data_IF_383152686139
#
_entry.id   IF_383152686139
#
_cell.length_a   1.000
_cell.length_b   1.000
_cell.length_c   1.000
_cell.angle_alpha   90.00
_cell.angle_beta   90.00
_cell.angle_gamma   90.00
#
_symmetry.space_group_name_H-M   'P 1'
#
loop_
_entity.id
_entity.type
_entity.pdbx_description
1 polymer ?
#
# COMPACT_ATOMS: atom_id res chain seq x y z
N UNK A 1 28.82 -7.18 -10.12
CA UNK A 1 28.44 -6.57 -10.95
C UNK A 1 27.27 -5.91 -11.31
N UNK A 2 27.11 -4.49 -11.11
CA UNK A 2 25.64 -4.16 -10.55
C UNK A 2 24.30 -4.25 -12.02
N UNK A 3 23.30 -4.57 -12.00
CA UNK A 3 22.17 -4.53 -12.88
C UNK A 3 22.34 -3.28 -13.57
N UNK A 4 22.59 -3.08 -14.81
CA UNK A 4 22.61 -1.49 -15.47
C UNK A 4 21.19 -0.77 -15.76
N UNK A 5 20.16 -1.93 -15.82
CA UNK A 5 18.88 -1.14 -15.66
C UNK A 5 18.36 -0.02 -14.24
N UNK A 6 18.95 -1.21 -13.14
CA UNK A 6 18.66 -0.43 -11.71
C UNK A 6 19.71 1.23 -11.76
N UNK A 7 21.11 0.52 -12.05
CA UNK A 7 21.78 1.64 -12.08
C UNK A 7 21.55 2.88 -13.32
N UNK A 8 20.82 3.09 -14.35
CA UNK A 8 20.12 3.74 -14.83
C UNK A 8 19.12 4.82 -13.91
N UNK A 9 18.32 4.07 -13.43
CA UNK A 9 17.22 4.41 -12.37
C UNK A 9 17.68 5.52 -11.31
N UNK A 10 18.96 5.14 -10.97
CA UNK A 10 19.50 6.10 -9.74
C UNK A 10 19.97 7.55 -10.80
N UNK A 11 19.81 8.04 -12.03
CA UNK A 11 20.17 9.09 -12.87
C UNK A 11 18.74 9.70 -12.82
N UNK A 12 17.23 9.16 -13.15
CA UNK A 12 16.26 9.77 -12.87
C UNK A 12 16.29 10.24 -11.91
N UNK A 13 15.89 11.50 -11.63
CA UNK A 13 15.34 12.11 -10.38
C UNK A 13 13.52 11.93 -9.90
N UNK A 14 13.39 11.95 -9.26
CA UNK A 14 12.10 11.54 -8.53
C UNK A 14 11.38 13.26 -8.58
N UNK A 15 11.01 13.44 -9.95
CA UNK A 15 10.21 14.81 -9.45
C UNK A 15 9.23 14.92 -8.02
N UNK A 16 8.60 14.27 -7.51
CA UNK A 16 7.82 13.99 -6.12
C UNK A 16 8.09 14.55 -4.88
N UNK A 17 9.63 13.34 -4.66
CA UNK A 17 10.37 13.32 -3.55
C UNK A 17 11.65 14.40 -4.03
N UNK A 18 11.66 15.50 -4.98
CA UNK A 18 12.25 16.44 -4.50
C UNK A 18 11.43 17.46 -4.37
N UNK A 19 10.31 17.41 -5.08
CA UNK A 19 8.99 18.60 -3.98
C UNK A 19 8.76 18.41 -3.08
N UNK A 20 8.60 17.14 -2.54
CA UNK A 20 8.27 16.65 -0.85
C UNK A 20 9.68 17.64 -0.45
N UNK A 21 10.95 16.98 -0.81
CA UNK A 21 12.20 17.28 0.36
C UNK A 21 12.40 19.15 0.54
N UNK A 22 12.07 19.98 -1.06
CA UNK A 22 11.98 21.01 -0.78
C UNK A 22 10.67 21.59 0.12
N UNK A 23 9.82 21.28 -0.39
CA UNK A 23 8.69 21.81 1.14
C UNK A 23 9.10 21.43 2.57
N UNK A 24 9.99 20.47 2.84
CA UNK A 24 10.43 20.02 3.91
C UNK A 24 11.55 21.30 4.22
N UNK A 25 12.36 21.36 3.38
CA UNK A 25 13.24 22.58 3.88
C UNK A 25 12.85 24.08 3.95
N UNK A 26 11.91 24.18 3.38
CA UNK A 26 11.25 25.50 3.02
C UNK A 26 10.29 25.62 4.36
N UNK A 27 9.74 24.47 4.78
CA UNK A 27 9.06 24.82 6.32
C UNK A 27 9.98 25.15 7.51
N UNK A 28 11.27 24.69 7.13
CA UNK A 28 11.94 25.63 8.18
C UNK A 28 12.34 26.75 8.12
N UNK A 29 12.15 27.40 7.16
CA UNK A 29 12.16 28.69 7.27
C UNK A 29 10.89 30.03 7.19
N UNK A 30 9.76 28.81 6.40
CA UNK A 30 8.97 30.01 6.59
C UNK A 30 7.49 29.74 7.79
N UNK A 31 8.16 28.51 8.11
CA UNK A 31 6.98 27.81 9.46
C UNK A 31 5.63 26.23 8.34
N UNK A 32 5.94 25.71 8.90
CA UNK A 32 5.38 24.79 8.68
C UNK A 32 3.49 24.94 8.55
N UNK A 33 3.19 25.60 9.27
CA UNK A 33 1.80 26.20 8.70
C UNK A 33 1.50 27.28 7.64
N UNK A 34 2.85 27.10 7.21
CA UNK A 34 2.70 28.30 5.90
C UNK A 34 3.17 27.73 4.74
N UNK A 35 3.54 26.00 4.62
CA UNK A 35 3.58 25.27 3.62
C UNK A 35 1.93 24.13 3.69
N UNK A 36 1.81 24.65 2.19
CA UNK A 36 0.79 23.96 1.53
C UNK A 36 1.07 22.85 0.72
N UNK A 37 1.37 21.65 0.92
CA UNK A 37 2.25 20.30 -0.12
C UNK A 37 0.89 19.73 -0.10
N UNK A 38 0.78 19.52 -1.63
CA UNK A 38 0.60 18.99 -2.65
C UNK A 38 1.26 17.95 -3.24
N UNK A 39 1.95 17.77 -3.14
CA UNK A 39 3.26 16.81 -3.25
C UNK A 39 2.60 15.37 -3.24
N UNK A 40 2.44 15.02 -1.72
CA UNK A 40 2.33 14.06 -1.73
C UNK A 40 0.28 13.28 -1.13
N UNK A 41 -0.14 12.32 -1.96
CA UNK A 41 -1.42 12.12 -1.35
C UNK A 41 -1.45 11.60 0.58
N UNK A 42 -1.19 12.40 1.37
CA UNK A 42 -1.00 11.66 2.54
C UNK A 42 -2.59 12.28 3.21
N UNK A 43 -2.86 10.93 3.83
CA UNK A 43 -4.03 11.19 4.58
C UNK A 43 -4.30 12.60 5.52
N UNK A 44 -5.09 13.17 5.94
CA UNK A 44 -5.49 14.19 6.65
C UNK A 44 -7.17 14.06 8.29
N UNK A 45 -7.10 12.92 7.63
CA UNK A 45 -8.77 12.03 8.43
C UNK A 45 -7.67 10.89 9.50
N UNK A 46 -7.98 11.09 10.79
CA UNK A 46 -7.29 10.01 11.33
C UNK A 46 -8.01 8.37 11.28
N UNK A 47 -7.35 7.63 11.25
CA UNK A 47 -8.19 6.23 11.19
C UNK A 47 -9.27 6.38 12.14
N UNK A 48 -9.95 5.54 12.53
CA UNK A 48 -11.22 5.45 13.17
C UNK A 48 -10.34 4.44 14.56
N UNK A 49 -10.67 5.01 16.18
CA UNK A 49 -10.33 4.46 17.08
C UNK A 49 -10.04 3.12 17.06
N UNK A 50 -10.85 2.20 16.78
CA UNK A 50 -11.42 1.20 16.76
C UNK A 50 -10.10 0.43 15.67
N UNK A 51 -9.48 0.98 15.12
CA UNK A 51 -8.38 0.26 14.36
C UNK A 51 -6.82 0.62 15.41
N UNK A 52 -6.62 1.09 15.98
CA UNK A 52 -5.62 1.28 17.19
C UNK A 52 -6.36 0.26 18.14
N UNK A 53 -7.68 0.39 18.94
CA UNK A 53 -7.75 -0.78 19.61
C UNK A 53 -7.59 -2.08 19.44
N UNK A 54 -7.96 -2.92 18.09
CA UNK A 54 -8.24 -3.87 17.45
C UNK A 54 -6.22 -4.09 17.46
N UNK A 55 -5.51 -3.60 16.99
CA UNK A 55 -4.11 -3.43 17.03
C UNK A 55 -3.49 -3.95 18.30
N UNK A 56 -3.92 -3.26 19.55
CA UNK A 56 -3.78 -3.39 21.01
C UNK A 56 -4.09 -4.38 21.68
N UNK A 57 -4.89 -4.89 21.26
CA UNK A 57 -6.35 -6.23 21.55
C UNK A 57 -5.47 -7.38 20.61
N UNK A 58 -5.08 -7.40 19.97
CA UNK A 58 -4.72 -8.19 18.58
C UNK A 58 -3.06 -8.62 19.50
N UNK A 59 -2.02 -7.51 19.73
CA UNK A 59 -0.79 -7.92 19.79
C UNK A 59 -1.05 -8.78 21.87
N UNK A 60 -1.81 -8.22 22.72
CA UNK A 60 -1.84 -8.50 23.95
C UNK A 60 -2.61 -10.13 23.83
N UNK A 61 -3.41 -10.29 22.99
CA UNK A 61 -4.53 -11.67 22.96
C UNK A 61 -3.50 -12.88 22.23
N UNK A 62 -3.68 -12.76 21.41
CA UNK A 62 -2.76 -13.43 20.27
C UNK A 62 -1.53 -14.06 21.03
N UNK A 63 -1.76 -15.80 20.58
CA UNK A 63 0.00 -15.96 20.59
C UNK A 63 1.07 -15.77 19.84
N UNK A 64 2.14 -15.62 20.55
CA UNK A 64 3.23 -14.80 19.84
C UNK A 64 3.73 -15.26 18.56
N UNK A 65 3.78 -16.68 18.61
CA UNK A 65 3.84 -17.72 17.52
C UNK A 65 3.12 -17.35 16.33
N UNK A 66 1.89 -16.87 16.43
CA UNK A 66 1.19 -16.98 15.45
C UNK A 66 0.79 -15.51 14.75
N UNK A 67 0.82 -14.22 16.00
CA UNK A 67 0.99 -13.26 15.50
C UNK A 67 2.42 -12.87 15.08
N UNK A 68 3.43 -13.20 15.11
CA UNK A 68 5.16 -12.63 14.62
C UNK A 68 5.22 -14.06 13.91
N UNK A 69 4.60 -15.15 13.23
CA UNK A 69 4.78 -16.06 12.83
C UNK A 69 4.79 -15.52 11.26
N UNK A 70 5.12 -16.70 10.12
CA UNK A 70 4.66 -16.61 8.64
C UNK A 70 3.40 -17.02 8.28
N UNK A 71 2.73 -15.83 7.70
CA UNK A 71 1.48 -16.37 6.74
C UNK A 71 1.67 -17.25 6.02
N UNK A 72 0.34 -17.84 5.42
CA UNK A 72 0.31 -18.50 3.89
C UNK A 72 0.62 -17.01 3.22
N UNK A 73 0.96 -17.95 2.21
CA UNK A 73 1.32 -17.33 0.85
C UNK A 73 0.19 -16.25 0.15
N UNK A 74 -0.74 -16.83 0.09
CA UNK A 74 -2.23 -15.62 -0.26
C UNK A 74 -2.98 -15.14 0.85
N UNK A 75 -2.19 -14.87 1.91
CA UNK A 75 -3.12 -14.48 3.16
C UNK A 75 -3.34 -15.42 3.98
N UNK A 76 -4.15 -15.23 5.39
CA UNK A 76 -4.79 -15.77 6.47
C UNK A 76 -6.39 -16.20 5.75
N UNK A 77 -6.90 -17.26 5.40
CA UNK A 77 -8.00 -17.76 5.16
C UNK A 77 -9.29 -17.05 5.51
N UNK A 78 -9.17 -17.28 6.79
CA UNK A 78 -10.48 -16.58 7.65
C UNK A 78 -10.00 -15.22 7.29
N UNK A 79 -9.37 -14.05 7.16
CA UNK A 79 -9.18 -12.99 6.72
C UNK A 79 -9.37 -12.44 5.45
N UNK A 80 -9.65 -13.52 4.38
CA UNK A 80 -10.21 -13.39 2.83
C UNK A 80 -11.32 -13.71 2.45
N UNK A 81 -12.01 -14.52 3.35
CA UNK A 81 -13.24 -15.08 3.67
C UNK A 81 -13.79 -13.74 4.01
N UNK A 82 -13.75 -13.38 5.57
CA UNK A 82 -14.24 -11.83 5.66
C UNK A 82 -14.32 -10.71 4.58
N UNK A 83 -13.03 -10.35 4.19
CA UNK A 83 -13.02 -9.45 2.88
C UNK A 83 -13.93 -9.79 1.96
N UNK A 84 -14.29 -11.17 1.33
CA UNK A 84 -15.17 -11.79 0.44
C UNK A 84 -16.34 -11.40 0.60
N UNK A 85 -16.68 -11.60 1.85
CA UNK A 85 -18.14 -11.44 2.53
C UNK A 85 -18.42 -9.84 2.29
N UNK A 86 -17.52 -9.33 3.34
CA UNK A 86 -17.67 -8.11 3.09
C UNK A 86 -17.79 -7.21 1.74
N UNK A 87 -17.07 -7.43 0.58
CA UNK A 87 -17.24 -6.97 -1.26
C UNK A 87 -18.62 -7.36 -1.04
N UNK A 88 -18.76 -8.68 -1.22
CA UNK A 88 -20.08 -9.50 -1.62
C UNK A 88 -21.07 -8.72 -0.86
N UNK A 89 -21.29 -8.07 0.24
CA UNK A 89 -22.39 -7.58 0.51
C UNK A 89 -22.62 -5.90 0.13
N UNK A 90 -21.25 -5.34 0.09
CA UNK A 90 -21.29 -3.90 -0.16
C UNK A 90 -21.72 -4.09 -2.07
N UNK A 91 -21.04 -4.98 -2.60
CA UNK A 91 -21.12 -4.35 -4.18
C UNK A 91 -21.95 -5.21 -4.67
N UNK A 92 -22.65 -5.97 -4.16
CA UNK A 92 -23.37 -7.64 -4.65
C UNK A 92 -22.40 -7.89 -5.68
N UNK A 93 -21.21 -8.32 -5.25
CA UNK A 93 -20.37 -9.65 -6.04
C UNK A 93 -20.78 -11.19 -5.71
N UNK A 94 -19.67 -12.11 -6.13
CA UNK A 94 -20.16 -13.39 -5.57
C UNK A 94 -18.65 -13.78 -5.24
N UNK A 95 -17.73 -13.40 -4.80
CA UNK A 95 -16.23 -13.47 -4.54
C UNK A 95 -16.10 -14.42 -3.69
N UNK A 96 -15.26 -15.67 -3.69
CA UNK A 96 -14.97 -16.67 -2.58
C UNK A 96 -13.54 -15.82 -2.01
N UNK A 97 -13.17 -16.56 -0.95
CA UNK A 97 -11.69 -16.46 -0.33
C UNK A 97 -10.52 -16.84 -1.53
N UNK A 98 -10.56 -17.24 -2.17
CA UNK A 98 -9.92 -18.50 -3.36
C UNK A 98 -9.80 -16.65 -4.15
N UNK A 99 -10.88 -16.00 -4.62
CA UNK A 99 -10.33 -14.69 -5.15
C UNK A 99 -10.20 -13.22 -4.95
N UNK A 100 -9.55 -13.66 -3.33
CA UNK A 100 -8.53 -12.45 -2.80
C UNK A 100 -7.59 -12.70 -2.52
N UNK A 101 -6.34 -11.97 -3.17
CA UNK A 101 -5.10 -12.10 -2.67
C UNK A 101 -4.62 -11.30 -1.87
N UNK A 102 -3.93 -11.01 -1.08
CA UNK A 102 -3.68 -10.44 0.02
C UNK A 102 -2.10 -9.67 -0.31
N UNK A 103 -1.49 -8.66 -0.59
CA UNK A 103 -0.69 -7.92 -1.27
C UNK A 103 -0.29 -6.49 0.23
N UNK A 104 1.47 -6.05 0.01
CA UNK A 104 1.36 -5.19 0.78
C UNK A 104 1.62 -3.64 -0.03
N UNK A 105 0.46 -3.08 0.76
CA UNK A 105 -0.01 -1.81 -0.25
C UNK A 105 -0.40 -1.80 -1.63
N UNK A 106 -0.90 -0.61 -1.94
CA UNK A 106 -1.47 -0.94 -3.32
C UNK A 106 -0.16 -0.89 -4.24
N UNK A 107 1.27 -0.18 -4.41
CA UNK A 107 1.82 -1.03 -5.31
C UNK A 107 2.40 -2.20 -5.30
N UNK A 108 2.44 -2.97 -4.21
CA UNK A 108 2.90 -4.42 -4.11
C UNK A 108 1.36 -5.00 -5.19
N UNK A 109 0.31 -4.72 -5.04
CA UNK A 109 -0.87 -4.84 -5.30
C UNK A 109 -1.25 -4.85 -7.03
N UNK A 110 -0.64 -3.63 -7.54
CA UNK A 110 -0.52 -3.25 -9.15
C UNK A 110 0.62 -4.03 -8.90
N UNK A 111 1.65 -4.28 -9.39
CA UNK A 111 2.90 -4.65 -9.31
C UNK A 111 2.31 -6.82 -9.80
N UNK A 112 1.55 -7.03 -8.53
CA UNK A 112 1.08 -8.71 -8.99
C UNK A 112 0.06 -8.60 -10.11
N UNK A 113 -0.55 -7.73 -9.93
CA UNK A 113 -2.13 -7.51 -11.27
C UNK A 113 -1.23 -7.15 -12.74
N UNK A 114 -0.33 -6.13 -12.69
CA UNK A 114 0.19 -6.28 -13.92
C UNK A 114 1.17 -7.46 -14.57
N UNK A 115 1.46 -7.94 -13.52
CA UNK A 115 2.30 -9.25 -13.93
C UNK A 115 1.46 -10.04 -14.54
N UNK A 116 0.59 -10.64 -13.67
CA UNK A 116 -0.83 -11.70 -13.82
C UNK A 116 -1.43 -11.10 -15.79
N UNK A 117 -1.21 -10.22 -16.12
CA UNK A 117 -2.22 -9.88 -17.05
C UNK A 117 -1.49 -9.33 -18.16
N UNK A 118 0.44 -8.68 -18.16
CA UNK A 118 0.61 -8.00 -19.58
C UNK A 118 2.05 -9.16 -19.42
N UNK A 119 2.01 -9.03 -20.74
CA UNK A 119 3.85 -9.62 -21.56
C UNK A 119 4.46 -8.53 -21.33
N UNK A 120 5.82 -9.02 -21.35
CA UNK A 120 7.17 -7.88 -22.34
C UNK A 120 6.57 -7.45 -23.61
N UNK A 121 6.21 -5.90 -23.31
CA UNK A 121 6.11 -4.96 -24.54
C UNK A 121 4.52 -4.86 -24.69
N UNK A 122 3.76 -4.91 -23.68
CA UNK A 122 2.76 -4.96 -23.40
C UNK A 122 2.24 -2.87 -22.88
N UNK A 123 1.60 -2.67 -23.26
CA UNK A 123 1.24 -1.08 -22.68
C UNK A 123 -0.08 -1.46 -21.68
N UNK A 124 0.50 -0.42 -21.11
CA UNK A 124 -0.68 0.11 -19.76
C UNK A 124 -0.76 1.36 -19.93
N UNK A 125 -2.42 1.67 -20.22
CA UNK A 125 -2.39 3.56 -20.24
C UNK A 125 -2.78 3.69 -18.63
N UNK A 126 -2.65 4.35 -18.33
CA UNK A 126 -3.53 4.99 -16.74
C UNK A 126 -3.47 6.45 -17.26
N UNK A 127 -4.95 6.76 -16.46
CA UNK A 127 -5.64 8.23 -16.05
C UNK A 127 -5.47 8.66 -15.20
N UNK A 128 -4.47 9.59 -14.76
CA UNK A 128 -3.77 10.96 -14.14
C UNK A 128 -5.26 11.43 -13.20
#
# INVERSE_FOLDING_TARGET
MLNKQYTSMLQEKDVIFEIFQYATERAKVVGAENIYDFSLGNPSVPAPSIVNETIVQKVNTLDPLALHGYSPSFGIMETREKIAVFLNKKYGSSYKASNIFMAIGAAGALAHAFRAVTNPGDEIINVL
#
